data_IF_050725039516
#
_entry.id   IF_050725039516
#
_cell.length_a   1.000
_cell.length_b   1.000
_cell.length_c   1.000
_cell.angle_alpha   90.00
_cell.angle_beta   90.00
_cell.angle_gamma   90.00
#
_symmetry.space_group_name_H-M   'P 1'
#
loop_
_entity.id
_entity.type
_entity.pdbx_description
1 polymer ?
#
# COMPACT_ATOMS: atom_id res chain seq x y z
N UNK A 1 13.19 -28.09 10.19
CA UNK A 1 13.27 -28.02 8.80
C UNK A 1 13.44 -26.80 8.11
N UNK A 2 13.97 -25.81 7.32
CA UNK A 2 14.02 -24.61 7.11
C UNK A 2 13.16 -23.54 7.02
N UNK A 3 13.08 -22.62 7.21
CA UNK A 3 11.57 -21.69 7.89
C UNK A 3 11.39 -21.02 5.85
N UNK A 4 10.02 -21.26 6.03
CA UNK A 4 9.79 -20.63 4.15
C UNK A 4 8.26 -19.93 4.27
N UNK A 5 8.91 -18.36 4.10
CA UNK A 5 7.55 -17.42 3.78
C UNK A 5 6.84 -17.93 2.07
N UNK A 6 5.57 -18.21 2.41
CA UNK A 6 4.51 -18.23 1.42
C UNK A 6 4.63 -17.15 0.99
N UNK A 7 4.03 -16.16 -0.45
CA UNK A 7 4.07 -14.97 -0.70
C UNK A 7 2.99 -15.26 -1.70
N UNK A 8 1.69 -15.03 -1.67
CA UNK A 8 0.89 -14.72 -3.37
C UNK A 8 0.38 -13.39 -3.26
N UNK A 9 1.08 -13.12 -4.26
CA UNK A 9 0.86 -11.57 -4.73
C UNK A 9 0.29 -11.44 -6.24
N UNK A 10 -0.58 -10.83 -6.80
CA UNK A 10 -1.07 -10.39 -7.62
C UNK A 10 -1.56 -9.25 -7.98
N UNK A 11 -2.84 -8.85 -8.88
CA UNK A 11 -3.46 -7.20 -9.26
C UNK A 11 -4.63 -7.76 -8.15
N UNK A 12 -5.28 -6.11 -7.66
CA UNK A 12 -6.75 -6.79 -7.57
C UNK A 12 -7.54 -7.49 -8.42
N UNK A 13 -8.81 -8.16 -7.94
CA UNK A 13 -9.99 -8.41 -8.57
C UNK A 13 -9.19 -10.00 -9.28
N UNK A 14 -8.17 -10.30 -9.22
CA UNK A 14 -7.62 -12.00 -9.76
C UNK A 14 -8.11 -12.71 -8.66
N UNK A 15 -8.48 -13.14 -7.63
CA UNK A 15 -8.85 -13.89 -6.71
C UNK A 15 -8.01 -14.49 -5.07
N UNK A 16 -7.00 -13.66 -5.12
CA UNK A 16 -6.15 -13.62 -3.91
C UNK A 16 -6.65 -13.90 -2.65
N UNK A 17 -7.48 -13.79 -2.25
CA UNK A 17 -8.28 -14.17 -0.96
C UNK A 17 -9.07 -15.14 -1.14
N UNK A 18 -9.54 -15.48 -2.24
CA UNK A 18 -10.12 -17.28 -2.02
C UNK A 18 -8.88 -18.29 -1.68
N UNK A 19 -8.30 -18.09 -2.90
CA UNK A 19 -6.90 -19.32 -2.69
C UNK A 19 -6.13 -19.11 -1.28
N UNK A 20 -6.15 -18.00 -1.05
CA UNK A 20 -5.32 -18.25 0.55
C UNK A 20 -5.92 -18.16 1.84
N UNK A 21 -7.48 -18.22 1.88
CA UNK A 21 -8.14 -18.68 2.61
C UNK A 21 -8.28 -20.11 2.94
N UNK A 22 -8.56 -20.93 1.15
CA UNK A 22 -8.02 -22.47 1.42
C UNK A 22 -6.72 -22.65 1.52
N UNK A 23 -5.81 -22.65 1.20
CA UNK A 23 -4.43 -22.64 1.67
C UNK A 23 -3.97 -22.38 3.45
N UNK A 24 -4.61 -21.52 3.63
CA UNK A 24 -4.23 -21.13 5.02
C UNK A 24 -4.60 -22.17 5.95
N UNK A 25 -6.44 -22.51 5.69
CA UNK A 25 -7.32 -23.56 6.47
C UNK A 25 -6.11 -25.09 6.21
N UNK A 26 -5.96 -25.21 4.59
CA UNK A 26 -5.12 -26.54 4.58
C UNK A 26 -3.79 -26.94 5.44
N UNK A 27 -3.12 -25.10 5.86
CA UNK A 27 -2.00 -25.43 6.20
C UNK A 27 -1.98 -25.18 7.75
N UNK A 28 -3.44 -24.91 8.71
CA UNK A 28 -3.47 -24.49 9.61
C UNK A 28 -2.57 -23.38 10.21
N UNK A 29 -2.72 -22.03 9.07
CA UNK A 29 -1.63 -21.32 9.39
C UNK A 29 -2.15 -19.52 9.24
N UNK A 30 -2.41 -18.99 9.83
CA UNK A 30 -2.76 -17.31 9.80
C UNK A 30 -2.16 -16.96 8.21
N UNK A 31 -3.15 -16.02 7.97
CA UNK A 31 -2.69 -14.98 6.52
C UNK A 31 -2.26 -13.45 7.32
N UNK A 32 -1.05 -12.96 7.03
CA UNK A 32 -0.29 -11.94 6.77
C UNK A 32 -0.50 -11.17 6.14
N UNK A 33 -1.72 -10.05 6.37
CA UNK A 33 -2.02 -9.19 4.86
C UNK A 33 -1.07 -7.77 4.29
N UNK A 34 -0.79 -7.94 3.15
CA UNK A 34 0.01 -7.05 2.60
C UNK A 34 -0.45 -5.77 1.96
N UNK A 35 -1.86 -5.18 2.12
CA UNK A 35 -2.04 -4.23 1.88
C UNK A 35 -2.07 -2.77 2.71
N UNK A 36 -1.60 -1.92 2.20
CA UNK A 36 -1.05 -0.74 2.59
C UNK A 36 -3.02 0.37 3.21
N UNK A 37 -3.88 -0.90 2.65
CA UNK A 37 -5.24 0.48 3.10
C UNK A 37 -6.21 -0.69 3.67
N UNK A 38 -5.98 -1.74 3.88
CA UNK A 38 -7.15 -3.03 4.76
C UNK A 38 -6.34 -2.64 5.99
N UNK A 39 -5.42 -2.25 6.15
CA UNK A 39 -4.64 -1.93 8.09
C UNK A 39 -5.84 -0.92 8.59
N UNK A 40 -6.68 -0.19 7.72
CA UNK A 40 -7.72 0.63 7.97
C UNK A 40 -9.22 0.26 8.87
N UNK A 41 -9.44 0.55 10.22
CA UNK A 41 -10.68 0.09 10.57
C UNK A 41 -12.01 0.97 9.60
N UNK A 42 -12.02 2.30 9.54
CA UNK A 42 -13.04 3.22 8.97
C UNK A 42 -12.81 2.75 7.64
N UNK A 43 -12.37 1.65 6.75
CA UNK A 43 -12.21 2.04 5.36
C UNK A 43 -12.70 0.18 4.94
N UNK A 44 -13.43 -0.47 5.43
CA UNK A 44 -13.23 -2.01 5.12
C UNK A 44 -14.00 -2.12 3.37
N UNK A 45 -15.52 -1.52 3.29
CA UNK A 45 -15.80 -1.63 1.95
C UNK A 45 -15.02 -1.25 1.10
N UNK A 46 -14.44 0.16 0.80
CA UNK A 46 -13.64 0.66 -0.49
C UNK A 46 -12.30 0.01 -0.53
N UNK A 47 -12.36 -1.09 0.47
CA UNK A 47 -10.77 -1.22 0.92
C UNK A 47 -10.56 -2.94 -0.05
N UNK A 48 -11.78 -3.42 0.28
CA UNK A 48 -12.39 -4.61 0.13
C UNK A 48 -11.32 -5.79 1.33
N UNK A 49 -11.56 -5.20 2.22
CA UNK A 49 -11.29 -5.44 3.19
C UNK A 49 -11.27 -7.29 3.52
N UNK A 50 -11.20 -8.64 4.32
CA UNK A 50 -11.43 -9.69 5.01
C UNK A 50 -13.00 -9.06 5.62
N UNK A 51 -13.63 -9.99 5.47
CA UNK A 51 -15.29 -10.06 5.81
C UNK A 51 -15.03 -9.97 7.04
N UNK A 52 -15.65 -10.23 8.04
CA UNK A 52 -15.74 -10.99 9.61
C UNK A 52 -16.17 -11.83 9.40
N UNK A 53 -16.54 -12.73 8.82
CA UNK A 53 -16.99 -14.40 8.52
C UNK A 53 -15.48 -14.70 7.81
N UNK A 54 -15.20 -13.85 6.67
CA UNK A 54 -13.73 -14.49 6.38
C UNK A 54 -12.02 -14.77 7.56
N UNK A 55 -12.43 -13.52 8.09
CA UNK A 55 -11.55 -13.56 9.44
C UNK A 55 -11.94 -14.46 10.91
N UNK A 56 -12.86 -14.37 10.66
CA UNK A 56 -13.43 -15.87 11.96
C UNK A 56 -13.16 -16.86 11.16
N UNK A 57 -13.33 -17.27 10.18
CA UNK A 57 -12.46 -18.42 9.59
C UNK A 57 -11.26 -19.06 9.57
N UNK A 58 -9.49 -17.68 9.35
CA UNK A 58 -8.58 -18.04 9.57
C UNK A 58 -8.40 -16.47 10.05
N UNK A 59 -7.31 -16.61 11.46
CA UNK A 59 -7.06 -15.14 11.84
C UNK A 59 -5.82 -14.59 10.38
N UNK A 60 -6.41 -13.26 10.72
CA UNK A 60 -5.73 -12.34 9.41
C UNK A 60 -5.07 -11.22 10.61
N UNK A 61 -3.46 -10.85 10.24
CA UNK A 61 -3.21 -9.96 11.04
C UNK A 61 -2.64 -8.85 9.76
N UNK A 62 -2.65 -7.38 10.43
CA UNK A 62 -2.90 -6.29 9.44
C UNK A 62 -4.14 -5.83 8.78
N UNK A 63 -5.41 -6.00 9.41
CA UNK A 63 -6.65 -6.21 8.64
C UNK A 63 -7.32 -5.17 9.99
N UNK A 64 -7.58 -3.88 9.29
CA UNK A 64 -8.68 -2.95 10.46
C UNK A 64 -7.73 -2.82 11.87
N UNK A 65 -6.19 -2.74 12.36
CA UNK A 65 -5.68 -2.32 13.11
C UNK A 65 -5.37 -1.25 13.61
N UNK A 66 -5.66 0.10 12.86
CA UNK A 66 -4.74 1.17 12.74
C UNK A 66 -6.16 2.10 12.28
N UNK A 67 -6.44 2.92 12.85
CA UNK A 67 -7.13 4.32 12.56
C UNK A 67 -6.23 4.90 11.23
N UNK A 68 -7.83 5.66 10.57
CA UNK A 68 -7.11 6.81 9.43
C UNK A 68 -5.88 7.91 9.67
N UNK A 69 -6.15 8.28 11.09
CA UNK A 69 -5.48 9.32 11.55
C UNK A 69 -3.64 8.94 11.72
N UNK A 70 -3.29 7.34 12.05
CA UNK A 70 -2.49 6.48 12.12
C UNK A 70 -1.15 6.91 11.81
N UNK A 71 -0.22 7.61 11.57
CA UNK A 71 1.07 7.03 10.44
C UNK A 71 1.26 5.80 10.65
N UNK A 72 1.50 5.14 9.56
CA UNK A 72 2.11 3.63 9.33
C UNK A 72 2.54 4.01 8.04
N UNK A 73 3.67 3.37 7.49
CA UNK A 73 5.33 3.47 6.81
C UNK A 73 5.48 1.77 6.19
N UNK A 74 5.58 1.99 4.85
CA UNK A 74 6.23 0.21 4.89
C UNK A 74 7.52 -0.26 5.24
N UNK A 75 8.17 0.82 5.87
CA UNK A 75 9.25 0.62 7.42
C UNK A 75 8.74 0.11 8.23
N UNK A 76 7.64 0.71 9.20
CA UNK A 76 6.68 0.44 10.23
C UNK A 76 6.42 -1.01 10.35
N UNK A 77 5.62 -1.31 8.79
CA UNK A 77 5.01 -2.25 8.78
C UNK A 77 5.93 -3.66 8.17
N UNK A 78 7.25 -3.33 7.34
CA UNK A 78 8.46 -4.39 7.71
C UNK A 78 8.79 -4.96 9.02
N UNK A 79 9.27 -3.94 10.02
CA UNK A 79 9.49 -4.27 11.24
C UNK A 79 8.22 -4.63 12.05
N UNK A 80 6.93 -4.59 12.38
CA UNK A 80 5.89 -5.71 12.52
C UNK A 80 5.91 -6.96 11.70
N UNK A 81 5.64 -6.81 10.57
CA UNK A 81 6.25 -8.01 10.14
C UNK A 81 7.34 -8.98 10.06
N UNK A 82 8.72 -8.75 10.33
CA UNK A 82 9.30 -9.50 10.38
C UNK A 82 9.29 -9.90 12.59
N UNK A 83 9.14 -9.17 13.33
CA UNK A 83 8.26 -9.40 14.37
C UNK A 83 7.62 -10.56 14.99
N UNK A 84 6.30 -10.40 13.79
CA UNK A 84 5.53 -11.50 13.51
C UNK A 84 5.40 -12.92 13.19
N UNK A 85 6.56 -12.87 12.32
CA UNK A 85 6.98 -14.03 11.62
C UNK A 85 8.02 -14.35 12.74
N UNK A 86 9.09 -13.74 13.17
CA UNK A 86 10.08 -14.49 14.14
C UNK A 86 8.86 -15.34 15.81
N UNK A 87 7.85 -14.61 15.64
CA UNK A 87 6.89 -15.67 16.93
C UNK A 87 6.02 -16.70 15.89
N UNK A 88 5.39 -16.44 14.82
CA UNK A 88 5.23 -17.85 13.65
C UNK A 88 6.03 -18.73 13.44
N UNK A 89 7.28 -18.59 13.35
CA UNK A 89 7.99 -19.00 13.09
C UNK A 89 8.58 -20.58 14.07
N UNK A 90 8.47 -19.68 15.70
CA UNK A 90 8.56 -20.47 16.53
C UNK A 90 7.70 -22.11 16.37
N UNK A 91 6.61 -21.68 15.74
CA UNK A 91 5.46 -22.85 16.03
C UNK A 91 4.94 -23.76 14.73
N UNK A 92 5.72 -22.98 13.48
CA UNK A 92 5.18 -23.24 12.54
C UNK A 92 6.41 -23.19 11.39
N UNK A 93 7.00 -23.97 10.52
CA UNK A 93 8.02 -24.40 9.47
C UNK A 93 7.32 -23.37 8.06
N UNK A 94 6.04 -22.55 8.17
CA UNK A 94 5.76 -22.18 6.50
C UNK A 94 4.54 -20.74 7.32
N UNK A 95 4.84 -19.73 6.31
CA UNK A 95 4.17 -18.56 7.23
C UNK A 95 3.34 -18.16 5.98
N UNK A 96 2.02 -17.65 6.07
CA UNK A 96 1.91 -16.99 4.16
C UNK A 96 1.66 -15.63 4.64
N UNK A 97 2.07 -14.75 3.53
CA UNK A 97 1.79 -13.24 3.30
C UNK A 97 0.87 -13.24 1.66
N UNK A 98 -0.04 -11.71 2.19
CA UNK A 98 -0.46 -11.65 0.71
C UNK A 98 -1.00 -10.57 0.87
N UNK A 99 -1.36 -9.70 -0.53
CA UNK A 99 -1.45 -8.76 -0.74
C UNK A 99 -1.39 -8.06 -1.85
N UNK A 100 -1.53 -6.34 -2.55
CA UNK A 100 -1.68 -6.38 -3.21
C UNK A 100 -0.43 -4.50 -3.59
N UNK A 101 -0.20 -4.51 -2.27
CA UNK A 101 0.54 -3.20 -1.90
C UNK A 101 2.02 -3.57 -1.99
N UNK A 102 2.66 -2.91 -3.41
CA UNK A 102 3.65 -3.69 -4.12
C UNK A 102 5.09 -3.14 -3.33
N UNK A 103 4.78 -2.04 -2.47
CA UNK A 103 6.27 -1.43 -1.40
C UNK A 103 5.82 -1.93 0.02
N UNK A 104 4.59 -3.26 0.48
CA UNK A 104 4.47 -3.62 1.28
C UNK A 104 4.96 -4.79 1.08
N UNK A 105 4.91 -5.86 -0.20
CA UNK A 105 5.50 -7.22 -0.64
C UNK A 105 7.18 -6.82 -0.44
N UNK A 106 7.35 -5.56 -1.15
CA UNK A 106 9.08 -5.46 -1.31
C UNK A 106 9.80 -5.44 0.14
N UNK A 107 9.34 -4.55 0.83
CA UNK A 107 9.50 -4.56 2.55
C UNK A 107 9.82 -5.37 3.24
N UNK A 108 8.80 -6.61 3.17
CA UNK A 108 8.90 -7.88 3.62
C UNK A 108 10.04 -8.75 2.82
N UNK A 109 9.87 -8.59 1.40
CA UNK A 109 11.03 -9.29 0.68
C UNK A 109 12.36 -9.40 0.65
N UNK A 110 12.44 -8.08 0.65
CA UNK A 110 13.98 -7.63 0.44
C UNK A 110 14.21 -6.44 1.35
N UNK A 111 13.59 -6.21 1.90
CA UNK A 111 13.40 -4.53 2.72
C UNK A 111 13.49 -3.34 2.37
N UNK A 112 13.61 -2.45 2.91
CA UNK A 112 13.52 -1.34 2.65
C UNK A 112 14.86 -0.36 3.06
N UNK A 113 15.56 0.64 2.74
CA UNK A 113 16.65 1.47 3.53
C UNK A 113 15.54 2.09 4.61
N UNK A 114 16.52 1.96 5.70
CA UNK A 114 15.99 2.87 7.24
C UNK A 114 16.78 4.32 7.05
N UNK A 115 15.34 5.00 6.21
CA UNK A 115 15.05 6.43 6.40
C UNK A 115 14.51 7.09 7.74
N UNK A 116 14.41 8.07 7.92
CA UNK A 116 14.24 8.25 9.62
C UNK A 116 12.55 8.72 9.25
N UNK A 117 11.90 8.21 10.00
CA UNK A 117 10.48 8.89 10.07
C UNK A 117 10.28 10.34 10.24
N UNK A 118 9.82 11.09 9.10
CA UNK A 118 9.78 12.26 9.11
C UNK A 118 8.23 13.18 10.39
N UNK A 119 9.04 13.50 11.59
CA UNK A 119 8.28 14.30 12.21
C UNK A 119 6.95 15.48 11.77
N UNK A 120 6.16 15.75 12.54
CA UNK A 120 4.85 16.15 12.13
C UNK A 120 5.21 17.58 11.68
N UNK A 121 5.96 18.32 12.71
CA UNK A 121 6.55 19.72 12.49
C UNK A 121 7.08 19.87 11.34
N UNK A 122 8.37 19.23 11.27
CA UNK A 122 8.63 18.96 9.42
C UNK A 122 8.51 19.20 8.44
N UNK A 123 6.96 18.46 8.90
CA UNK A 123 6.26 18.17 7.32
C UNK A 123 5.03 18.86 7.13
N UNK A 124 4.41 19.70 8.58
CA UNK A 124 3.85 20.88 8.42
C UNK A 124 4.60 21.90 7.71
N UNK A 125 5.52 21.96 7.87
CA UNK A 125 6.39 22.98 7.66
C UNK A 125 6.93 23.11 5.86
N UNK A 126 6.87 21.54 5.54
CA UNK A 126 7.30 21.79 3.83
C UNK A 126 5.83 22.00 3.16
N UNK A 127 5.14 21.49 4.10
CA UNK A 127 3.48 21.45 3.48
C UNK A 127 3.59 22.94 2.71
N UNK A 128 3.83 23.81 4.21
CA UNK A 128 3.17 25.16 3.71
C UNK A 128 4.17 26.19 2.72
N UNK A 129 5.74 25.41 3.41
CA UNK A 129 6.57 26.09 1.90
C UNK A 129 6.04 25.47 0.61
N UNK A 130 5.33 24.24 0.27
CA UNK A 130 4.96 24.30 -1.12
C UNK A 130 4.23 24.70 -1.56
N UNK A 131 2.90 25.07 -0.44
CA UNK A 131 1.88 26.13 -0.73
C UNK A 131 2.41 27.82 -1.40
N UNK A 132 2.94 28.34 -0.09
CA UNK A 132 3.89 29.33 -0.84
C UNK A 132 4.58 30.16 -1.69
N UNK A 133 5.86 28.68 -1.72
CA UNK A 133 6.94 29.19 -2.67
C UNK A 133 6.75 28.38 -3.68
N UNK A 134 5.92 27.33 -4.22
CA UNK A 134 6.05 25.73 -5.47
C UNK A 134 7.02 25.26 -5.45
N UNK A 135 6.61 24.00 -6.46
CA UNK A 135 7.22 22.98 -6.21
C UNK A 135 8.73 23.34 -6.95
N UNK A 136 8.33 24.39 -7.82
CA UNK A 136 9.79 24.75 -8.46
C UNK A 136 11.04 24.74 -7.59
N UNK A 137 10.79 25.89 -6.93
CA UNK A 137 11.76 26.64 -5.82
C UNK A 137 12.22 24.88 -4.54
N UNK A 138 11.54 24.15 -4.31
CA UNK A 138 11.47 23.30 -3.84
C UNK A 138 12.67 21.89 -5.09
N UNK A 139 12.53 22.01 -5.45
CA UNK A 139 13.23 20.97 -6.33
C UNK A 139 14.62 21.62 -6.88
N UNK A 140 14.88 23.23 -6.84
CA UNK A 140 16.10 23.69 -6.97
C UNK A 140 16.37 23.90 -5.80
N UNK A 141 16.01 23.82 -4.56
CA UNK A 141 17.08 23.69 -3.10
C UNK A 141 17.23 22.33 -2.81
N UNK A 142 16.21 21.27 -3.52
CA UNK A 142 17.17 19.84 -3.44
C UNK A 142 17.87 19.73 -4.42
N UNK A 143 17.93 20.41 -5.71
CA UNK A 143 19.52 20.67 -6.06
C UNK A 143 20.77 21.04 -5.36
N UNK A 144 20.61 21.82 -4.78
CA UNK A 144 22.05 22.10 -3.90
C UNK A 144 22.24 21.37 -2.74
N UNK A 145 21.25 20.56 -1.95
CA UNK A 145 20.86 19.83 -0.97
C UNK A 145 21.81 17.95 -1.05
N UNK A 146 21.22 18.05 -2.06
CA UNK A 146 21.62 16.71 -2.55
C UNK A 146 21.24 16.59 -4.02
N UNK A 147 22.07 16.92 -4.89
CA UNK A 147 22.23 16.77 -6.35
C UNK A 147 22.12 15.36 -6.64
N UNK A 148 22.34 14.35 -6.24
CA UNK A 148 22.40 13.30 -6.80
C UNK A 148 20.95 12.88 -6.75
N UNK A 149 20.52 12.70 -5.46
CA UNK A 149 18.81 12.38 -5.80
C UNK A 149 17.88 12.98 -6.97
N UNK A 150 18.54 14.51 -6.60
CA UNK A 150 17.80 15.19 -7.59
C UNK A 150 17.94 14.86 -9.03
N UNK A 151 19.00 14.43 -9.70
CA UNK A 151 19.24 13.50 -10.85
C UNK A 151 18.64 12.46 -10.83
N UNK A 152 17.79 11.97 -10.31
CA UNK A 152 16.77 10.57 -10.37
C UNK A 152 15.55 10.88 -9.86
N UNK A 153 15.39 11.88 -9.03
CA UNK A 153 13.69 12.21 -8.42
C UNK A 153 12.79 12.95 -9.72
N UNK A 154 12.05 12.03 -9.85
CA UNK A 154 10.92 12.53 -10.45
C UNK A 154 10.46 14.07 -9.83
N UNK A 155 10.86 14.82 -10.48
CA UNK A 155 10.66 16.48 -10.10
C UNK A 155 9.47 17.08 -9.87
N UNK A 156 8.65 16.23 -10.91
CA UNK A 156 6.81 16.60 -11.25
C UNK A 156 6.12 15.87 -10.00
N UNK A 157 7.07 15.30 -9.09
CA UNK A 157 6.44 14.84 -7.98
C UNK A 157 6.81 15.32 -6.46
N UNK A 158 5.06 16.27 -6.22
CA UNK A 158 6.14 17.36 -4.98
C UNK A 158 5.94 16.27 -3.81
N UNK A 159 6.11 15.13 -3.48
CA UNK A 159 5.67 14.41 -2.35
C UNK A 159 6.99 13.17 -2.41
N UNK A 160 7.70 13.46 -3.38
CA UNK A 160 9.21 12.83 -3.87
C UNK A 160 10.22 13.87 -3.35
N UNK A 161 9.87 15.08 -3.86
CA UNK A 161 11.14 16.23 -3.37
C UNK A 161 10.84 16.34 -2.36
N UNK A 162 9.26 17.19 -1.81
CA UNK A 162 9.18 17.18 -0.37
C UNK A 162 10.02 16.00 0.83
N UNK A 163 9.52 14.68 0.99
CA UNK A 163 10.23 14.05 1.52
C UNK A 163 11.85 13.80 1.63
N UNK A 164 12.29 13.66 0.50
CA UNK A 164 13.69 14.30 0.32
C UNK A 164 14.69 15.53 1.25
N UNK A 165 13.45 16.42 0.89
CA UNK A 165 13.81 17.82 1.64
C UNK A 165 13.51 17.41 2.88
N UNK A 166 12.70 17.27 3.55
CA UNK A 166 12.17 16.87 4.95
C UNK A 166 13.37 15.94 5.73
N UNK A 167 14.18 15.02 5.05
CA UNK A 167 14.89 14.42 5.65
C UNK A 167 16.18 15.34 5.60
N UNK A 168 16.64 15.99 4.44
CA UNK A 168 17.53 16.63 4.47
C UNK A 168 17.91 17.95 5.48
N UNK A 169 16.14 18.26 6.12
CA UNK A 169 16.24 19.33 6.77
C UNK A 169 16.26 18.67 8.42
N UNK A 170 15.67 17.56 8.50
CA UNK A 170 15.57 16.90 9.74
C UNK A 170 17.03 15.89 10.21
N UNK A 171 17.42 15.84 9.47
CA UNK A 171 19.22 15.12 9.82
C UNK A 171 20.44 16.00 9.37
N UNK A 172 20.52 16.99 8.87
CA UNK A 172 21.27 17.54 8.22
C UNK A 172 22.42 17.39 7.16
N UNK A 173 21.57 15.56 7.05
CA UNK A 173 22.10 14.47 5.73
C UNK A 173 21.75 14.41 4.14
N UNK A 174 21.83 14.44 3.27
CA UNK A 174 21.49 14.21 2.00
C UNK A 174 20.49 12.62 2.16
N UNK A 175 18.96 13.31 1.68
CA UNK A 175 18.23 11.83 1.43
C UNK A 175 18.95 10.55 0.51
N UNK A 176 19.88 10.95 -0.06
CA UNK A 176 20.77 9.86 -1.06
C UNK A 176 21.37 9.18 0.13
N UNK A 177 22.48 10.26 1.27
CA UNK A 177 23.07 9.07 2.38
C UNK A 177 22.04 7.55 2.93
N UNK A 178 21.62 7.64 3.33
CA UNK A 178 20.22 6.72 3.43
C UNK A 178 19.46 6.12 2.89
N UNK A 179 19.99 6.18 1.11
CA UNK A 179 19.78 5.05 0.24
C UNK A 179 20.83 4.14 0.02
N UNK A 180 20.69 3.57 0.63
CA UNK A 180 21.39 2.04 0.04
C UNK A 180 21.14 1.07 -0.88
N UNK A 181 19.97 0.61 -1.07
CA UNK A 181 19.43 -0.01 -2.30
C UNK A 181 19.74 -1.52 -2.01
N UNK A 182 20.41 -1.53 -0.66
CA UNK A 182 20.79 -3.22 -0.24
C UNK A 182 19.60 -4.29 -0.01
N UNK A 183 19.56 -5.21 -0.68
CA UNK A 183 18.24 -6.37 -0.19
C UNK A 183 19.02 -6.55 0.99
N UNK A 184 18.14 -6.64 1.89
CA UNK A 184 18.31 -7.32 3.30
C UNK A 184 17.99 -8.62 3.64
N UNK A 185 19.02 -9.72 3.88
CA UNK A 185 18.85 -11.40 4.15
C UNK A 185 18.17 -11.23 4.77
N UNK A 186 16.98 -12.10 4.47
CA UNK A 186 15.78 -12.80 5.58
C UNK A 186 16.30 -14.06 5.93
N UNK A 187 15.93 -14.36 6.96
CA UNK A 187 16.45 -15.24 7.90
C UNK A 187 15.85 -16.77 7.10
N UNK A 188 15.12 -16.54 6.54
CA UNK A 188 13.68 -17.48 5.82
C UNK A 188 13.80 -17.75 4.57
N UNK A 189 13.17 -18.95 3.69
CA UNK A 189 12.94 -19.03 2.35
C UNK A 189 12.19 -18.23 1.97
N UNK A 190 11.66 -17.27 0.73
CA UNK A 190 11.39 -16.82 0.22
C UNK A 190 10.52 -17.78 -1.17
N UNK A 191 9.03 -17.97 -1.02
CA UNK A 191 8.37 -18.34 -2.26
C UNK A 191 7.38 -17.19 -2.52
N UNK A 192 7.82 -16.61 -3.96
CA UNK A 192 6.71 -15.85 -4.57
C UNK A 192 6.01 -16.42 -5.66
N UNK A 193 4.61 -16.65 -5.67
CA UNK A 193 3.75 -17.34 -6.30
C UNK A 193 2.70 -15.51 -6.76
N UNK A 194 2.38 -15.57 -8.05
CA UNK A 194 2.33 -14.35 -8.95
C UNK A 194 0.65 -15.06 -9.51
N UNK A 195 -0.38 -14.30 -8.94
CA UNK A 195 -1.59 -14.66 -9.97
C UNK A 195 -1.97 -14.05 -10.56
N UNK A 196 -2.06 -14.20 -11.97
CA UNK A 196 -2.86 -13.75 -12.97
C UNK A 196 -3.64 -14.09 -13.61
N UNK A 197 -4.39 -13.55 -14.58
CA UNK A 197 -5.98 -13.66 -15.29
C UNK A 197 -5.95 -13.02 -16.72
N UNK A 198 -6.63 -13.48 -17.53
CA UNK A 198 -6.81 -12.51 -18.45
C UNK A 198 -7.52 -11.40 -18.63
N UNK A 199 -6.66 -10.06 -19.39
CA UNK A 199 -7.01 -8.95 -19.06
C UNK A 199 -9.13 -8.48 -18.78
N UNK A 200 -9.44 -8.85 -19.57
CA UNK A 200 -11.14 -8.15 -20.04
C UNK A 200 -11.59 -9.40 -19.07
N UNK A 201 -11.29 -10.37 -18.19
CA UNK A 201 -11.71 -11.03 -16.84
C UNK A 201 -11.46 -10.37 -16.30
N UNK A 202 -10.24 -9.41 -15.75
CA UNK A 202 -10.09 -8.83 -14.42
C UNK A 202 -10.95 -7.42 -14.69
N UNK A 203 -11.19 -6.95 -15.73
CA UNK A 203 -11.65 -5.69 -16.12
C UNK A 203 -13.26 -5.90 -15.66
N UNK A 204 -13.88 -7.01 -16.35
CA UNK A 204 -15.09 -7.45 -15.67
C UNK A 204 -15.51 -7.79 -13.53
N UNK A 205 -14.01 -8.31 -13.63
CA UNK A 205 -14.61 -8.44 -12.18
C UNK A 205 -14.16 -7.71 -11.26
N UNK A 206 -13.28 -6.74 -11.79
CA UNK A 206 -13.16 -5.32 -11.32
C UNK A 206 -14.25 -4.54 -11.17
N UNK A 207 -15.13 -4.18 -12.23
CA UNK A 207 -16.21 -3.66 -12.28
C UNK A 207 -17.48 -3.89 -11.57
N UNK A 208 -17.92 -5.37 -11.77
CA UNK A 208 -18.51 -5.98 -10.40
C UNK A 208 -18.23 -5.62 -9.50
N UNK A 209 -17.08 -5.87 -8.67
CA UNK A 209 -16.71 -5.34 -7.09
C UNK A 209 -16.80 -4.20 -6.74
N UNK A 210 -16.76 -3.08 -7.68
CA UNK A 210 -17.31 -1.69 -7.65
C UNK A 210 -19.05 -1.46 -7.36
N UNK A 211 -19.07 -2.34 -8.13
CA UNK A 211 -20.88 -2.33 -8.20
C UNK A 211 -21.56 -3.10 -6.89
N UNK A 212 -20.79 -3.99 -6.32
CA UNK A 212 -20.58 -4.94 -4.91
C UNK A 212 -20.35 -3.59 -3.97
N UNK A 213 -19.42 -3.34 -3.59
CA UNK A 213 -18.99 -2.13 -2.91
C UNK A 213 -20.31 -1.05 -2.88
N UNK A 214 -20.73 -0.47 -3.96
CA UNK A 214 -21.32 0.49 -4.04
C UNK A 214 -22.63 -0.25 -2.85
N UNK A 215 -23.30 -1.15 -3.40
CA UNK A 215 -24.31 -2.05 -3.09
C UNK A 215 -24.42 -2.06 -0.96
N UNK A 216 -23.06 -2.27 -1.05
CA UNK A 216 -22.42 -2.82 0.29
C UNK A 216 -22.29 -1.42 1.37
N UNK A 217 -22.52 -0.25 0.77
CA UNK A 217 -22.28 0.96 1.07
C UNK A 217 -21.35 2.10 1.14
N UNK A 218 -20.75 1.46 0.50
CA UNK A 218 -19.24 2.46 -0.02
C UNK A 218 -19.49 3.97 0.18
N UNK A 219 -20.76 4.26 -0.51
CA UNK A 219 -20.80 6.47 -0.53
C UNK A 219 -21.11 6.30 1.41
N UNK A 220 -21.34 5.69 1.97
CA UNK A 220 -21.41 5.97 3.32
C UNK A 220 -20.83 6.35 3.99
N UNK A 221 -19.61 5.22 3.71
CA UNK A 221 -18.68 4.72 4.10
C UNK A 221 -17.14 6.13 4.22
N UNK A 222 -17.59 6.63 2.62
CA UNK A 222 -16.98 7.40 2.56
C UNK A 222 -17.45 8.67 2.61
N UNK A 223 -18.59 8.80 3.06
CA UNK A 223 -19.35 9.91 3.38
C UNK A 223 -18.97 10.41 5.40
N UNK A 224 -18.90 9.20 5.76
CA UNK A 224 -18.45 9.22 7.66
C UNK A 224 -17.17 9.56 7.19
N UNK A 225 -15.96 9.72 6.57
CA UNK A 225 -14.85 9.64 6.51
C UNK A 225 -14.59 11.51 5.88
N UNK A 226 -15.97 12.03 4.79
CA UNK A 226 -15.13 13.16 4.20
C UNK A 226 -14.98 13.84 5.22
N UNK A 227 -14.98 14.55 6.45
CA UNK A 227 -14.53 15.55 7.30
C UNK A 227 -13.03 15.59 7.36
N UNK A 228 -12.37 14.17 6.92
CA UNK A 228 -10.88 13.89 6.96
C UNK A 228 -10.39 13.71 5.92
N UNK A 229 -10.88 14.02 4.58
CA UNK A 229 -10.37 13.73 3.39
C UNK A 229 -9.23 14.14 2.90
N UNK A 230 -8.19 15.45 3.56
CA UNK A 230 -7.34 15.71 3.55
C UNK A 230 -5.78 14.50 3.70
N UNK A 231 -6.97 13.48 4.89
CA UNK A 231 -5.38 12.68 5.33
C UNK A 231 -5.58 11.41 4.19
N UNK A 232 -4.11 11.21 4.52
CA UNK A 232 -2.96 10.31 3.06
C UNK A 232 -3.86 8.89 3.15
N UNK A 233 -4.79 8.47 4.56
CA UNK A 233 -5.56 6.79 4.58
C UNK A 233 -6.72 6.89 3.05
N UNK A 234 -7.38 8.14 2.96
CA UNK A 234 -8.47 8.52 2.26
C UNK A 234 -8.03 9.33 0.63
N UNK A 235 -6.65 9.00 0.49
CA UNK A 235 -5.87 9.29 -0.84
C UNK A 235 -5.91 8.17 -1.49
N UNK A 236 -6.87 7.31 -1.83
CA UNK A 236 -7.48 6.22 -2.32
C UNK A 236 -8.44 6.20 -3.52
N UNK A 237 -8.28 5.38 -4.11
CA UNK A 237 -9.53 4.57 -5.52
C UNK A 237 -10.90 4.25 -4.84
N UNK A 238 -11.98 5.17 -4.80
CA UNK A 238 -13.29 4.85 -4.17
C UNK A 238 -13.51 6.02 -3.14
N UNK A 239 -13.12 6.76 -2.30
CA UNK A 239 -13.10 7.48 -1.50
C UNK A 239 -12.75 9.15 -2.35
N UNK A 240 -11.42 9.13 -3.16
CA UNK A 240 -11.23 10.62 -3.88
C UNK A 240 -12.89 10.96 -4.81
N UNK A 241 -13.23 9.84 -5.39
CA UNK A 241 -14.04 10.26 -6.48
C UNK A 241 -15.50 10.04 -5.82
N UNK A 242 -15.63 9.73 -4.53
CA UNK A 242 -16.90 10.02 -3.82
C UNK A 242 -16.63 11.52 -3.40
N UNK A 243 -15.69 11.79 -2.62
CA UNK A 243 -15.40 13.59 -2.68
C UNK A 243 -15.40 14.64 -3.56
N UNK A 244 -14.99 13.87 -4.77
CA UNK A 244 -15.86 15.02 -5.95
C UNK A 244 -17.10 15.23 -6.18
N UNK A 245 -17.69 14.44 -5.95
CA UNK A 245 -19.72 13.95 -6.03
C UNK A 245 -19.87 14.52 -4.84
N UNK A 246 -19.20 14.66 -3.76
CA UNK A 246 -19.66 15.00 -2.72
C UNK A 246 -20.41 16.59 -2.44
N UNK A 247 -18.49 17.09 -3.31
CA UNK A 247 -18.13 18.67 -3.23
C UNK A 247 -19.38 18.89 -4.84
N UNK A 248 -20.04 18.22 -5.48
CA UNK A 248 -20.78 18.55 -6.04
C UNK A 248 -19.98 18.69 -7.54
N UNK A 249 -18.50 17.96 -7.96
CA UNK A 249 -18.03 18.64 -8.91
C UNK A 249 -18.35 17.26 -10.29
N UNK A 250 -19.05 16.10 -9.95
CA UNK A 250 -19.03 15.00 -10.52
C UNK A 250 -20.59 14.58 -10.03
N UNK A 251 -21.55 13.96 -10.75
CA UNK A 251 -22.38 13.01 -10.08
C UNK A 251 -22.03 11.75 -9.87
N UNK A 252 -22.82 11.23 -9.25
CA UNK A 252 -22.88 9.68 -8.61
C UNK A 252 -22.24 8.55 -9.72
N UNK A 253 -23.17 8.77 -10.94
CA UNK A 253 -22.96 7.59 -12.13
C UNK A 253 -21.08 8.08 -13.03
N UNK A 254 -20.49 9.06 -12.64
CA UNK A 254 -19.21 9.54 -13.70
C UNK A 254 -18.55 8.90 -11.95
N UNK A 255 -18.93 9.71 -10.70
CA UNK A 255 -17.86 9.02 -9.89
C UNK A 255 -18.18 7.34 -9.55
N UNK A 256 -18.65 6.86 -9.89
CA UNK A 256 -18.72 5.26 -9.77
C UNK A 256 -17.77 4.73 -11.24
N UNK A 257 -17.84 5.58 -12.25
CA UNK A 257 -17.61 5.10 -13.97
C UNK A 257 -15.76 5.21 -13.20
N UNK A 258 -15.28 6.33 -12.45
CA UNK A 258 -14.27 6.75 -12.24
C UNK A 258 -13.38 5.51 -11.57
N UNK A 259 -14.37 5.12 -10.21
CA UNK A 259 -13.78 4.38 -8.98
C UNK A 259 -13.31 2.84 -10.70
N UNK A 260 -14.37 2.79 -11.06
CA UNK A 260 -14.18 1.45 -11.75
C UNK A 260 -12.95 1.66 -12.98
N UNK A 261 -12.52 2.99 -13.52
CA UNK A 261 -11.97 3.53 -14.37
C UNK A 261 -10.00 3.07 -13.52
N UNK A 262 -10.08 3.80 -12.15
CA UNK A 262 -8.88 3.94 -11.72
C UNK A 262 -8.89 2.46 -10.82
N UNK A 263 -9.24 1.90 -10.56
CA UNK A 263 -9.05 0.56 -9.96
C UNK A 263 -8.70 -0.40 -11.15
N UNK A 264 -8.85 0.27 -12.75
CA UNK A 264 -8.64 -0.88 -13.52
C UNK A 264 -6.89 -0.43 -14.07
N UNK A 265 -6.69 1.00 -13.60
CA UNK A 265 -5.71 1.54 -13.80
C UNK A 265 -4.72 1.23 -12.49
N UNK A 266 -4.88 0.93 -11.53
CA UNK A 266 -4.41 0.51 -10.16
C UNK A 266 -3.61 -1.11 -10.41
N UNK A 267 -4.65 -1.72 -11.12
CA UNK A 267 -4.27 -3.25 -11.50
C UNK A 267 -3.39 -3.41 -12.09
N UNK A 268 -2.94 -2.70 -13.58
CA UNK A 268 -1.98 -2.61 -14.44
C UNK A 268 -0.56 -2.38 -13.83
N UNK A 269 -1.10 -0.95 -12.94
CA UNK A 269 0.72 -0.66 -12.79
C UNK A 269 1.15 -1.96 -10.94
N UNK A 270 0.34 -2.56 -10.70
CA UNK A 270 0.49 -3.57 -9.53
C UNK A 270 1.02 -4.67 -10.92
N UNK A 271 0.54 -5.05 -11.97
CA UNK A 271 1.08 -6.00 -12.92
C UNK A 271 2.18 -5.70 -13.71
N UNK A 272 2.73 -4.28 -13.86
CA UNK A 272 3.80 -3.97 -14.45
C UNK A 272 4.99 -4.17 -13.13
N UNK A 273 4.32 -3.39 -12.21
CA UNK A 273 5.32 -3.70 -11.04
C UNK A 273 6.03 -4.74 -10.59
N UNK A 274 4.70 -5.78 -10.08
CA UNK A 274 5.17 -7.32 -10.49
C UNK A 274 5.84 -7.96 -11.10
N UNK A 275 5.97 -7.59 -13.04
CA UNK A 275 6.56 -7.99 -13.35
C UNK A 275 8.14 -8.04 -14.34
N UNK A 276 8.46 -6.94 -13.53
CA UNK A 276 10.34 -6.95 -13.20
C UNK A 276 10.67 -7.81 -11.95
N UNK A 277 10.07 -8.30 -11.43
CA UNK A 277 10.46 -9.20 -10.14
C UNK A 277 10.82 -10.85 -10.73
N UNK A 278 11.83 -11.15 -10.88
CA UNK A 278 12.01 -12.65 -12.15
C UNK A 278 11.75 -13.61 -11.05
N UNK A 279 11.75 -13.90 -9.47
CA UNK A 279 11.62 -14.34 -8.85
C UNK A 279 10.07 -14.98 -8.41
N UNK A 280 9.36 -14.39 -9.38
CA UNK A 280 7.71 -14.50 -9.10
C UNK A 280 7.62 -15.72 -10.23
N UNK A 281 7.01 -16.74 -9.23
CA UNK A 281 6.31 -17.65 -10.39
C UNK A 281 5.07 -17.48 -10.65
N UNK A 282 4.57 -17.17 -12.09
CA UNK A 282 3.51 -17.04 -12.18
C UNK A 282 2.51 -18.13 -12.99
#
# INVERSE_FOLDING_TARGET
>A
MAKSLIVILGPTGVGKTALCLELAEHLHIPIINADSRQIFKELPIGTAAPTQEQQNRIKHYFVGNHHIEDYYSASMYEQDVMNLLSSLFQQNDVALLTGGSMLYLDAVCKGIDDIPTVDSITRTKMMLRLAKEGLPALVEELHHLDPEHWTVVDKKNPRRVIHALEICEMTGRTYTSFRHHTVKKRPFNILKIGLNRDREILYERINDRVLEMINKGLEKEAREVYPKRGLNALKTVGYKEFFDYFDGIIDLEEAIRRIQSNTRQYMRKQLTWFKHDQEIHW
#
